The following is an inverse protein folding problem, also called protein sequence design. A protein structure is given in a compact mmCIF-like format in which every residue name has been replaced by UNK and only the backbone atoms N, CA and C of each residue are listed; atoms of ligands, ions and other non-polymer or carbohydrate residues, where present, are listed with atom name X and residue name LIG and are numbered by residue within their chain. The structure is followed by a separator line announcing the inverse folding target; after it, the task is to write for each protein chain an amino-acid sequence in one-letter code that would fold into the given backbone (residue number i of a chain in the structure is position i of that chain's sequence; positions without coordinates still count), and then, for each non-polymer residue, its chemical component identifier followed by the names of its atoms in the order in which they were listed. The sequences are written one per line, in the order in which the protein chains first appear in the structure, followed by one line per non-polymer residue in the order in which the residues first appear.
data_IF_765955498974
#
_entry.id   IF_765955498974
#
_cell.length_a   1.000
_cell.length_b   1.000
_cell.length_c   1.000
_cell.angle_alpha   90.00
_cell.angle_beta   90.00
_cell.angle_gamma   90.00
#
_symmetry.space_group_name_H-M   'P 1'
#
loop_
_entity.id
_entity.type
_entity.pdbx_description
1 polymer ?
#
# COMPACT_ATOMS: atom_id res chain seq x y z
N UNK A 1 9.74 -26.98 -7.72
CA UNK A 1 8.57 -26.16 -7.53
C UNK A 1 7.18 -26.82 -7.07
N UNK A 2 6.69 -26.44 -5.70
CA UNK A 2 5.43 -27.60 -5.38
C UNK A 2 4.34 -27.22 -5.17
N UNK A 3 3.59 -28.05 -6.08
CA UNK A 3 2.33 -27.85 -6.59
C UNK A 3 0.94 -27.04 -5.70
N UNK A 4 1.45 -27.13 -4.40
CA UNK A 4 0.88 -26.44 -3.61
C UNK A 4 1.22 -24.65 -3.11
N UNK A 5 2.15 -24.54 -4.07
CA UNK A 5 2.79 -23.18 -3.95
C UNK A 5 2.05 -22.15 -5.40
N UNK A 6 1.89 -22.77 -6.08
CA UNK A 6 1.59 -22.25 -6.99
C UNK A 6 -0.36 -21.79 -7.00
N UNK A 7 -1.11 -22.72 -6.58
CA UNK A 7 -2.53 -22.77 -5.99
C UNK A 7 -2.50 -21.58 -4.36
N UNK A 8 -1.57 -21.71 -3.86
CA UNK A 8 -1.43 -21.46 -2.50
C UNK A 8 -1.00 -19.69 -2.90
N UNK A 9 0.05 -19.45 -3.71
CA UNK A 9 0.05 -18.15 -4.39
C UNK A 9 -1.04 -17.47 -5.16
N UNK A 10 -1.52 -17.76 -5.86
CA UNK A 10 -2.27 -17.88 -7.05
C UNK A 10 -3.41 -17.12 -6.04
N UNK A 11 -4.07 -17.65 -4.56
CA UNK A 11 -5.21 -17.68 -3.88
C UNK A 11 -4.48 -16.33 -2.93
N UNK A 12 -3.44 -16.16 -2.76
CA UNK A 12 -3.21 -15.30 -1.97
C UNK A 12 -3.52 -13.33 -2.52
N UNK A 13 -3.06 -13.86 -4.18
CA UNK A 13 -3.20 -12.78 -5.15
C UNK A 13 -4.18 -12.58 -5.36
N UNK A 14 -5.45 -13.17 -5.53
CA UNK A 14 -6.77 -13.09 -6.07
C UNK A 14 -7.98 -12.38 -4.50
N UNK A 15 -7.14 -12.86 -3.39
CA UNK A 15 -7.58 -12.78 -1.75
C UNK A 15 -7.13 -11.61 -1.58
N UNK A 16 -5.73 -11.15 -2.01
CA UNK A 16 -5.53 -9.65 -2.13
C UNK A 16 -5.94 -8.75 -2.56
N UNK A 17 -6.15 -8.53 -4.20
CA UNK A 17 -7.04 -7.76 -5.10
C UNK A 17 -8.22 -7.71 -4.93
N UNK A 18 -9.48 -9.25 -4.36
CA UNK A 18 -10.42 -9.05 -3.76
C UNK A 18 -11.00 -7.56 -2.43
N UNK A 19 -10.07 -7.81 -1.68
CA UNK A 19 -9.73 -6.76 -0.68
C UNK A 19 -9.63 -5.68 -1.09
N UNK A 20 -8.39 -5.56 -1.87
CA UNK A 20 -8.16 -4.25 -1.67
C UNK A 20 -9.39 -3.65 -2.90
N UNK A 21 -10.07 -4.03 -3.70
CA UNK A 21 -10.73 -3.83 -4.71
C UNK A 21 -12.18 -3.38 -3.91
N UNK A 22 -12.18 -3.77 -2.76
CA UNK A 22 -13.26 -3.66 -1.88
C UNK A 22 -13.02 -2.06 -1.33
N UNK A 23 -11.90 -1.95 -0.70
CA UNK A 23 -11.47 -0.55 -0.26
C UNK A 23 -12.19 0.43 -1.43
N UNK A 24 -11.39 0.30 -2.31
CA UNK A 24 -11.40 1.33 -3.75
C UNK A 24 -12.75 1.20 -4.37
N UNK A 25 -13.45 0.38 -4.25
CA UNK A 25 -14.76 0.75 -4.76
C UNK A 25 -15.56 1.35 -3.79
N UNK A 26 -15.26 1.17 -2.28
CA UNK A 26 -15.95 2.10 -1.21
C UNK A 26 -15.69 3.50 -1.45
N UNK A 27 -14.29 3.86 -1.47
CA UNK A 27 -13.74 5.10 -1.71
C UNK A 27 -14.04 5.68 -3.23
N UNK A 28 -14.83 5.26 -4.08
CA UNK A 28 -14.65 5.94 -5.50
C UNK A 28 -13.65 5.34 -6.67
N UNK A 29 -12.72 4.88 -6.64
CA UNK A 29 -11.73 4.68 -6.85
C UNK A 29 -11.69 3.07 -8.15
N UNK A 30 -12.59 3.55 -9.09
CA UNK A 30 -13.05 2.17 -10.08
C UNK A 30 -12.41 1.33 -11.01
N UNK A 31 -11.45 2.66 -11.27
CA UNK A 31 -10.27 2.41 -12.19
C UNK A 31 -9.29 1.20 -11.68
N UNK A 32 -8.63 1.97 -10.47
CA UNK A 32 -7.31 1.23 -9.75
C UNK A 32 -8.44 -0.27 -9.19
N UNK A 33 -9.36 -0.26 -8.73
CA UNK A 33 -10.31 -1.31 -8.30
C UNK A 33 -10.11 -2.41 -9.36
N UNK A 34 -10.23 -2.12 -11.05
CA UNK A 34 -10.13 -2.81 -11.87
C UNK A 34 -8.60 -3.39 -12.28
N UNK A 35 -7.60 -1.75 -11.74
CA UNK A 35 -6.25 -2.25 -12.51
C UNK A 35 -5.16 -2.62 -11.59
N UNK A 36 -5.48 -2.55 -9.95
CA UNK A 36 -4.43 -2.56 -8.99
C UNK A 36 -4.03 -3.62 -9.42
N UNK A 37 -2.75 -4.12 -9.38
CA UNK A 37 -1.76 -4.75 -9.19
C UNK A 37 -1.85 -6.32 -10.13
N UNK A 38 -2.44 -5.59 -11.60
CA UNK A 38 -2.66 -6.52 -12.49
C UNK A 38 -1.02 -7.27 -13.25
N UNK A 39 0.20 -6.20 -12.45
CA UNK A 39 1.18 -7.19 -12.43
C UNK A 39 1.73 -8.46 -12.20
N UNK A 40 1.15 -8.21 -11.15
CA UNK A 40 1.59 -9.94 -10.33
C UNK A 40 1.13 -11.01 -11.07
N UNK A 41 -0.04 -10.92 -12.07
CA UNK A 41 -0.21 -12.15 -12.52
C UNK A 41 1.10 -11.92 -13.79
N UNK A 42 2.18 -11.15 -14.53
CA UNK A 42 2.93 -11.15 -15.12
C UNK A 42 3.62 -12.61 -14.33
N UNK A 43 4.76 -13.43 -15.60
CA UNK A 43 5.73 -14.06 -15.39
C UNK A 43 6.95 -14.37 -14.30
N UNK A 44 6.94 -12.38 -14.45
CA UNK A 44 8.50 -12.07 -13.55
C UNK A 44 8.28 -12.05 -11.77
N UNK A 45 6.49 -11.40 -12.15
CA UNK A 45 6.36 -11.34 -10.41
C UNK A 45 5.65 -12.38 -9.92
N UNK A 46 4.63 -13.57 -10.74
CA UNK A 46 4.34 -14.99 -10.05
C UNK A 46 4.99 -16.01 -10.30
N UNK A 47 6.09 -15.88 -10.76
CA UNK A 47 6.78 -17.01 -10.38
C UNK A 47 7.89 -17.06 -9.55
N UNK A 48 8.49 -15.84 -9.12
CA UNK A 48 9.56 -15.29 -7.95
C UNK A 48 7.92 -15.67 -6.72
N UNK A 49 7.14 -15.16 -6.72
CA UNK A 49 6.13 -14.98 -6.07
C UNK A 49 6.03 -16.58 -5.72
N UNK A 50 5.56 -17.78 -6.62
CA UNK A 50 5.52 -19.12 -6.43
C UNK A 50 6.25 -19.52 -5.40
N UNK A 51 7.73 -19.34 -6.33
CA UNK A 51 9.32 -19.90 -5.35
C UNK A 51 9.32 -19.99 -3.81
N UNK A 52 8.38 -18.55 -3.35
CA UNK A 52 8.96 -17.85 -1.88
C UNK A 52 7.61 -17.50 -1.59
N UNK A 53 6.92 -18.48 -1.85
CA UNK A 53 5.03 -18.20 -1.21
C UNK A 53 5.08 -19.05 0.19
N UNK A 54 5.23 -18.85 1.46
CA UNK A 54 4.87 -19.31 2.56
C UNK A 54 3.60 -19.29 3.06
N UNK A 55 2.37 -18.03 2.29
CA UNK A 55 1.04 -18.30 2.88
C UNK A 55 1.08 -17.50 4.34
N UNK A 56 2.13 -16.65 4.87
CA UNK A 56 1.80 -16.16 5.91
C UNK A 56 2.36 -14.29 5.92
N UNK A 57 3.07 -14.59 4.69
CA UNK A 57 3.68 -12.94 4.68
C UNK A 57 3.99 -13.00 3.16
N UNK A 58 4.25 -11.86 2.90
CA UNK A 58 4.95 -11.56 1.61
C UNK A 58 6.27 -12.48 0.90
N UNK A 59 6.07 -13.03 -0.25
CA UNK A 59 7.23 -13.90 -1.02
C UNK A 59 8.08 -12.87 -1.69
N UNK A 60 7.97 -11.34 -1.35
CA UNK A 60 8.96 -10.51 -2.35
C UNK A 60 9.85 -10.38 -0.73
N UNK A 61 9.19 -10.63 0.68
CA UNK A 61 10.11 -9.93 1.96
C UNK A 61 11.04 -11.59 1.79
N UNK A 62 10.65 -12.78 1.87
CA UNK A 62 10.94 -13.94 1.73
C UNK A 62 12.09 -14.02 0.57
N UNK A 63 11.93 -13.68 -0.20
CA UNK A 63 12.95 -13.62 -1.60
C UNK A 63 14.17 -12.63 -0.78
N UNK A 64 13.72 -11.52 -0.29
CA UNK A 64 14.76 -10.31 0.05
C UNK A 64 15.36 -10.92 1.04
N UNK A 65 15.38 -11.95 2.31
CA UNK A 65 16.15 -12.03 3.15
C UNK A 65 16.73 -13.33 2.70
N UNK A 66 16.38 -14.10 1.61
CA UNK A 66 17.32 -14.89 1.15
C UNK A 66 18.55 -14.19 0.26
N UNK A 67 18.07 -13.57 -1.08
CA UNK A 67 19.44 -12.94 -1.84
C UNK A 67 19.13 -11.90 -1.64
N UNK A 68 19.16 -10.71 -0.31
CA UNK A 68 19.07 -9.43 -0.36
C UNK A 68 18.42 -8.53 -1.67
N UNK A 69 17.74 -9.13 -2.86
CA UNK A 69 16.73 -8.31 -3.81
C UNK A 69 15.53 -9.02 -3.83
N UNK A 70 14.64 -8.49 -4.60
CA UNK A 70 13.96 -9.27 -5.31
C UNK A 70 13.33 -8.83 -6.85
N UNK A 71 13.25 -9.35 -7.74
CA UNK A 71 13.08 -8.77 -8.99
C UNK A 71 11.50 -8.68 -9.42
N UNK A 72 10.90 -9.49 -8.98
CA UNK A 72 9.41 -9.57 -8.64
C UNK A 72 9.13 -7.73 -7.98
N UNK A 73 9.81 -7.35 -6.72
CA UNK A 73 10.07 -6.17 -6.42
C UNK A 73 9.96 -5.06 -6.90
N UNK A 74 11.34 -5.29 -7.37
CA UNK A 74 11.82 -4.28 -9.14
C UNK A 74 10.82 -4.05 -10.27
N UNK A 75 10.05 -5.22 -10.58
CA UNK A 75 8.76 -4.99 -11.63
C UNK A 75 7.48 -4.60 -11.23
N UNK A 76 7.29 -4.70 -9.97
CA UNK A 76 6.29 -4.33 -9.44
C UNK A 76 6.11 -2.56 -8.95
N UNK A 77 7.12 -2.38 -7.97
CA UNK A 77 7.37 -1.00 -7.79
C UNK A 77 7.27 0.01 -9.31
N UNK A 78 7.71 -0.65 -10.04
CA UNK A 78 8.16 0.26 -11.58
C UNK A 78 6.86 0.15 -12.15
N UNK A 79 5.75 -0.29 -11.69
CA UNK A 79 4.28 -0.02 -12.75
C UNK A 79 3.63 -0.21 -12.18
N UNK A 80 3.81 -0.25 -10.87
CA UNK A 80 2.60 0.55 -9.58
C UNK A 80 2.13 1.33 -8.87
N UNK A 81 1.97 2.30 -9.50
CA UNK A 81 2.30 3.99 -8.89
C UNK A 81 1.24 4.43 -7.50
N UNK A 82 0.75 3.30 -6.91
CA UNK A 82 0.36 3.61 -5.61
C UNK A 82 2.03 2.57 -4.32
N UNK A 83 2.74 2.60 -5.44
CA UNK A 83 4.14 2.50 -4.31
C UNK A 83 4.76 3.61 -3.97
N UNK A 84 5.08 4.07 -3.05
CA UNK A 84 5.75 5.23 -2.41
C UNK A 84 7.40 5.18 -2.90
N UNK A 85 7.99 4.07 -2.97
CA UNK A 85 9.09 3.86 -4.04
C UNK A 85 9.10 3.99 -5.62
N UNK A 86 7.81 4.41 -5.45
CA UNK A 86 7.97 4.85 -7.13
C UNK A 86 8.40 6.24 -6.99
N UNK A 87 7.77 6.95 -6.31
CA UNK A 87 7.60 8.41 -6.28
C UNK A 87 9.49 8.82 -5.47
N UNK A 88 10.42 8.42 -6.49
CA UNK A 88 11.76 8.83 -5.52
C UNK A 88 12.34 9.95 -6.85
N UNK A 89 12.69 10.86 -6.50
CA UNK A 89 13.88 11.81 -7.50
C UNK A 89 15.10 11.26 -7.61
N UNK A 90 16.09 11.76 -8.38
CA UNK A 90 17.30 11.85 -8.64
C UNK A 90 18.17 11.13 -7.09
N UNK A 91 18.42 9.88 -7.29
CA UNK A 91 19.39 9.58 -6.63
C UNK A 91 21.13 9.98 -6.24
N UNK A 92 21.33 10.53 -7.98
CA UNK A 92 22.72 10.68 -7.54
C UNK A 92 23.03 12.40 -6.44
N UNK A 93 21.89 12.85 -5.96
CA UNK A 93 22.13 13.89 -4.63
C UNK A 93 21.66 13.59 -3.59
N UNK A 94 21.50 11.58 -3.23
CA UNK A 94 20.67 11.25 -2.08
C UNK A 94 19.25 11.06 -2.27
N UNK A 95 18.31 10.97 -3.50
CA UNK A 95 17.32 10.91 -3.42
C UNK A 95 16.33 11.65 -2.68
N UNK A 96 15.30 12.36 -3.20
CA UNK A 96 14.01 12.99 -2.82
C UNK A 96 12.67 12.29 -2.44
N UNK A 97 12.41 11.83 -1.56
CA UNK A 97 11.01 11.09 -1.63
C UNK A 97 9.98 12.59 -2.19
N UNK A 98 8.87 12.16 -3.04
CA UNK A 98 7.87 12.95 -3.87
C UNK A 98 6.93 12.53 -3.31
N UNK A 99 6.04 13.60 -3.20
CA UNK A 99 4.53 13.41 -2.72
C UNK A 99 3.74 12.80 -3.85
N UNK A 100 2.99 11.81 -3.01
CA UNK A 100 2.06 11.40 -3.76
C UNK A 100 0.92 12.01 -4.58
N UNK A 101 0.21 11.44 -5.78
CA UNK A 101 -0.71 11.94 -6.33
C UNK A 101 -1.87 11.65 -5.63
N UNK A 102 -3.20 12.30 -5.49
CA UNK A 102 -4.29 12.11 -4.09
C UNK A 102 -4.84 10.44 -4.43
N UNK A 103 -5.44 9.94 -6.34
CA UNK A 103 -5.61 8.75 -6.01
C UNK A 103 -4.71 7.30 -6.38
N UNK A 104 -3.58 8.05 -6.58
CA UNK A 104 -2.25 6.60 -6.20
C UNK A 104 -2.30 7.03 -4.36
N UNK A 105 -2.03 7.73 -3.57
CA UNK A 105 -2.01 7.58 -2.03
C UNK A 105 -3.41 6.93 -1.58
N UNK A 106 -4.46 7.31 -2.30
CA UNK A 106 -5.82 6.27 -1.73
C UNK A 106 -5.68 5.01 -1.77
N UNK A 107 -4.84 4.73 -3.28
CA UNK A 107 -4.73 3.36 -3.58
C UNK A 107 -3.81 2.62 -2.90
N UNK A 108 -2.69 3.40 -2.41
CA UNK A 108 -1.87 3.18 -1.33
C UNK A 108 -2.52 2.47 -0.12
N UNK A 109 -3.05 3.60 0.86
CA UNK A 109 -4.52 2.93 1.29
C UNK A 109 -5.27 1.53 1.58
N UNK A 110 -5.70 2.08 -0.11
CA UNK A 110 -6.52 0.90 0.03
C UNK A 110 -5.70 -0.88 -0.38
N UNK A 111 -4.60 -0.66 -0.70
CA UNK A 111 -2.96 -1.72 -0.57
C UNK A 111 -3.13 -2.29 0.81
N UNK A 112 -2.74 -1.42 1.69
CA UNK A 112 -2.21 -2.09 2.98
C UNK A 112 -3.08 -2.69 3.68
N UNK A 113 -4.59 -1.84 4.00
CA UNK A 113 -5.96 -2.46 4.29
C UNK A 113 -6.24 -3.69 3.60
N UNK A 114 -6.01 -4.24 2.40
CA UNK A 114 -6.35 -5.04 1.76
C UNK A 114 -5.20 -6.51 1.76
N UNK A 115 -3.96 -5.50 2.23
CA UNK A 115 -2.78 -6.97 2.45
C UNK A 115 -3.28 -7.27 3.89
N UNK A 116 -3.69 -6.55 4.60
CA UNK A 116 -3.71 -7.00 6.03
C UNK A 116 -5.08 -7.93 5.75
N UNK A 117 -5.83 -7.61 5.23
CA UNK A 117 -7.01 -8.65 5.20
C UNK A 117 -6.55 -10.16 4.60
N UNK A 118 -5.91 -10.09 3.41
CA UNK A 118 -5.30 -10.91 2.86
C UNK A 118 -4.18 -12.18 3.69
N UNK A 119 -3.08 -11.30 4.63
CA UNK A 119 -2.41 -12.21 5.74
C UNK A 119 -3.31 -12.87 6.49
N UNK A 120 -4.15 -11.80 7.43
CA UNK A 120 -4.44 -12.47 8.52
C UNK A 120 -5.76 -12.91 8.26
N UNK A 121 -6.63 -12.73 7.50
CA UNK A 121 -8.00 -13.02 7.29
C UNK A 121 -9.00 -13.02 8.21
N UNK A 122 -9.57 -13.95 8.88
CA UNK A 122 -10.79 -13.98 9.91
C UNK A 122 -10.03 -12.63 11.65
N UNK A 123 -8.30 -12.68 11.68
CA UNK A 123 -7.76 -11.85 12.91
C UNK A 123 -7.39 -10.76 12.60
N UNK A 124 -7.83 -10.18 11.00
CA UNK A 124 -7.56 -8.51 10.56
C UNK A 124 -8.91 -7.88 11.88
N UNK A 125 -8.06 -6.73 12.06
CA UNK A 125 -8.43 -5.60 13.07
C UNK A 125 -7.73 -4.77 12.37
N UNK A 126 -7.99 -3.08 12.38
CA UNK A 126 -7.59 -1.91 12.04
C UNK A 126 -6.80 -1.44 13.09
N UNK A 127 -6.90 -2.57 14.23
CA UNK A 127 -6.02 -2.04 15.54
C UNK A 127 -4.33 -2.67 15.00
N UNK A 128 -4.33 -3.90 14.50
CA UNK A 128 -3.27 -4.90 13.97
C UNK A 128 -2.62 -4.17 12.96
N UNK A 129 -3.48 -3.66 11.82
CA UNK A 129 -3.19 -2.86 10.84
C UNK A 129 -2.32 -1.83 11.30
N UNK A 130 -2.40 -1.15 12.30
CA UNK A 130 -1.84 0.04 12.97
C UNK A 130 -0.62 -0.36 13.50
N UNK A 131 -0.87 -1.51 14.29
CA UNK A 131 0.72 -2.23 14.79
C UNK A 131 1.67 -2.55 13.76
N UNK A 132 1.14 -3.06 13.10
CA UNK A 132 1.71 -2.94 11.76
C UNK A 132 2.70 -2.08 10.98
N UNK A 133 1.95 -1.34 10.81
CA UNK A 133 2.34 0.47 10.31
C UNK A 133 3.28 1.12 11.26
N UNK A 134 3.14 1.19 13.06
CA UNK A 134 4.08 1.62 13.75
C UNK A 134 5.40 0.55 13.30
N UNK A 135 5.56 -0.66 13.32
CA UNK A 135 6.42 -1.57 13.08
C UNK A 135 7.43 -0.97 12.47
N UNK A 136 6.41 -1.05 10.78
CA UNK A 136 7.22 -0.82 9.53
C UNK A 136 7.87 0.46 9.53
N UNK A 137 7.26 1.18 10.33
CA UNK A 137 7.73 2.94 10.47
C UNK A 137 8.59 3.01 11.60
N UNK A 138 8.97 2.24 12.23
CA UNK A 138 9.78 2.12 13.46
C UNK A 138 11.38 3.20 13.11
N UNK A 139 11.77 2.08 12.17
CA UNK A 139 12.89 2.74 10.99
C UNK A 139 12.67 3.80 10.32
N UNK A 140 13.48 4.74 9.72
CA UNK A 140 13.13 5.61 8.64
C UNK A 140 13.35 5.17 7.53
N UNK A 141 11.65 5.04 6.81
CA UNK A 141 11.72 4.81 5.41
C UNK A 141 11.75 6.13 4.46
N UNK A 142 11.97 5.69 2.93
CA UNK A 142 12.26 6.80 1.75
C UNK A 142 10.89 7.30 1.53
N UNK A 143 9.79 7.55 2.62
CA UNK A 143 8.63 7.95 2.02
C UNK A 143 8.16 9.17 2.22
N UNK A 144 7.78 10.33 1.35
CA UNK A 144 7.93 11.76 1.52
C UNK A 144 6.60 11.97 3.28
N UNK A 145 6.65 12.79 3.63
CA UNK A 145 6.51 12.82 5.05
C UNK A 145 4.66 13.57 4.89
N UNK A 146 3.97 13.87 4.37
CA UNK A 146 2.69 14.54 3.95
C UNK A 146 2.37 12.83 3.90
N UNK A 147 2.93 12.10 3.16
CA UNK A 147 2.65 10.64 2.83
C UNK A 147 2.90 9.65 4.17
N UNK A 148 3.50 10.09 4.76
CA UNK A 148 3.98 8.76 5.99
C UNK A 148 2.70 9.23 7.44
N UNK A 149 2.17 11.24 7.19
CA UNK A 149 1.46 11.52 8.44
C UNK A 149 0.18 11.05 8.08
N UNK A 150 0.18 11.26 6.35
CA UNK A 150 -1.24 10.82 5.73
C UNK A 150 -1.90 9.19 6.26
N UNK A 151 -0.62 8.34 6.17
CA UNK A 151 -1.35 7.40 6.42
C UNK A 151 -1.34 6.78 7.78
N UNK A 152 -0.47 7.19 8.67
CA UNK A 152 -0.23 7.29 10.29
C UNK A 152 -1.79 7.83 10.92
N UNK A 153 -2.51 8.97 10.56
CA UNK A 153 -3.56 9.32 10.96
C UNK A 153 -4.97 8.98 10.53
N UNK A 154 -5.03 8.41 9.37
CA UNK A 154 -5.89 7.01 8.56
C UNK A 154 -5.82 6.60 9.61
N UNK A 155 -5.02 5.51 9.76
CA UNK A 155 -4.93 3.90 10.37
C UNK A 155 -4.98 4.14 11.98
N UNK A 156 -4.19 5.30 12.39
CA UNK A 156 -4.61 5.35 14.45
C UNK A 156 -6.02 6.17 14.32
N UNK A 157 -6.64 6.23 13.52
CA UNK A 157 -8.19 6.91 13.40
C UNK A 157 -9.27 5.68 13.18
N UNK A 158 -8.74 4.69 12.47
CA UNK A 158 -9.50 3.49 12.15
C UNK A 158 -9.27 2.68 13.66
N UNK A 159 -7.91 2.42 13.47
CA UNK A 159 -8.07 1.58 15.03
C UNK A 159 -8.97 2.29 15.91
N UNK A 160 -9.07 3.37 16.63
CA UNK A 160 -9.72 4.46 17.48
C UNK A 160 -11.03 4.10 17.44
N UNK A 161 -11.67 4.35 16.10
CA UNK A 161 -12.84 3.73 15.90
C UNK A 161 -13.26 2.61 15.93
N UNK A 162 -12.58 1.24 15.72
CA UNK A 162 -12.86 -0.14 15.92
C UNK A 162 -12.62 0.05 17.77
N UNK A 163 -12.11 0.43 18.71
CA UNK A 163 -11.87 -0.08 19.81
C UNK A 163 -12.94 0.79 20.63
N UNK A 164 -13.20 1.80 20.36
CA UNK A 164 -14.89 2.83 20.35
C UNK A 164 -16.03 2.23 19.80
N UNK A 165 -16.44 1.35 19.06
CA UNK A 165 -17.30 1.16 18.07
C UNK A 165 -17.40 1.79 17.50
N UNK A 166 -16.91 2.72 17.18
CA UNK A 166 -18.01 3.99 15.90
C UNK A 166 -17.39 3.38 14.83
N UNK A 167 -18.77 3.55 13.87
CA UNK A 167 -18.54 3.53 12.55
C UNK A 167 -17.04 3.91 11.94
N UNK A 168 -16.74 3.59 10.98
CA UNK A 168 -15.96 4.08 9.73
C UNK A 168 -16.01 5.06 8.35
N UNK A 169 -17.16 4.53 8.17
CA UNK A 169 -17.60 5.18 6.87
C UNK A 169 -17.57 6.76 6.26
N UNK A 170 -17.63 7.49 7.84
CA UNK A 170 -17.20 8.61 7.71
C UNK A 170 -15.59 9.14 7.40
N UNK A 171 -15.07 8.01 8.09
CA UNK A 171 -13.78 8.13 7.50
C UNK A 171 -12.84 8.09 5.79
N UNK A 172 -13.75 6.54 5.71
CA UNK A 172 -12.60 6.22 4.14
C UNK A 172 -14.47 6.68 3.47
N UNK A 173 -14.21 7.81 3.19
CA UNK A 173 -14.56 8.19 1.59
C UNK A 173 -13.77 9.19 1.53
N UNK A 174 -13.71 9.45 0.20
CA UNK A 174 -13.13 9.79 -1.15
C UNK A 174 -12.63 11.36 -0.91
N UNK A 175 -13.92 12.70 -0.28
CA UNK A 175 -13.49 13.70 0.03
C UNK A 175 -13.08 14.37 1.41
N UNK A 176 -13.16 12.98 2.19
CA UNK A 176 -12.94 13.33 3.75
C UNK A 176 -11.16 12.98 3.71
N UNK A 177 -10.74 11.59 3.19
CA UNK A 177 -9.33 11.61 3.04
C UNK A 177 -8.89 12.37 1.96
N UNK A 178 -9.15 12.93 0.50
CA UNK A 178 -8.27 14.28 0.36
C UNK A 178 -8.13 15.06 1.08
N UNK A 179 -8.98 15.34 1.92
CA UNK A 179 -9.22 16.86 2.88
C UNK A 179 -7.92 16.34 3.41
N UNK A 180 -7.99 15.16 4.56
CA UNK A 180 -6.69 15.16 5.58
C UNK A 180 -5.95 14.92 4.85
N UNK A 181 -5.13 14.54 3.49
CA UNK A 181 -4.17 14.67 2.73
C UNK A 181 -3.67 15.98 2.63
N UNK A 182 -4.21 16.72 2.21
CA UNK A 182 -3.78 18.23 1.30
C UNK A 182 -3.79 19.36 2.86
N UNK A 183 -4.44 18.44 4.08
CA UNK A 183 -3.94 19.10 5.20
C UNK A 183 -2.33 18.83 5.64
N UNK A 184 -2.02 17.22 5.78
CA UNK A 184 -0.35 16.94 5.88
C UNK A 184 0.45 17.57 4.79
N UNK A 185 -0.22 18.15 3.49
CA UNK A 185 0.59 18.96 2.48
C UNK A 185 1.04 20.12 2.93
N UNK A 186 -0.24 20.71 3.45
CA UNK A 186 0.38 21.99 4.12
C UNK A 186 1.34 22.15 5.48
N UNK A 187 1.31 20.99 5.91
CA UNK A 187 1.95 20.80 7.46
C UNK A 187 3.11 20.79 7.33
N UNK A 188 3.72 20.61 5.85
CA UNK A 188 4.87 20.33 5.45
C UNK A 188 5.66 21.06 4.47
N UNK A 189 5.16 22.04 4.12
CA UNK A 189 5.31 23.79 3.92
C UNK A 189 5.81 23.04 2.09
N UNK A 190 5.40 22.23 1.64
CA UNK A 190 5.30 22.15 -0.07
C UNK A 190 3.99 23.08 -0.28
N UNK A 191 4.88 23.90 -1.14
CA UNK A 191 4.15 25.00 -2.57
C UNK A 191 3.07 23.96 -3.19
N UNK A 192 1.59 23.72 -3.35
CA UNK A 192 0.49 22.70 -3.50
C UNK A 192 0.53 23.21 -5.06
N UNK A 193 0.62 24.78 -5.23
CA UNK A 193 0.46 25.14 -6.32
C UNK A 193 1.51 24.82 -7.53
N UNK A 194 2.85 23.85 -6.78
CA UNK A 194 3.53 23.82 -8.29
C UNK A 194 3.34 22.37 -8.25
N UNK A 195 2.72 21.40 -7.98
CA UNK A 195 1.97 20.06 -8.46
C UNK A 195 0.69 19.82 -8.68
N UNK A 196 0.02 20.65 -8.81
CA UNK A 196 -1.17 20.41 -9.57
C UNK A 196 -0.64 21.10 -11.45
N UNK A 197 0.63 21.43 -11.51
CA UNK A 197 0.63 21.79 -12.94
C UNK A 197 1.38 20.41 -13.56
N UNK A 198 2.11 19.32 -13.16
CA UNK A 198 2.72 18.26 -13.53
C UNK A 198 1.75 17.04 -13.37
N UNK A 199 0.58 16.82 -13.24
CA UNK A 199 -0.43 15.69 -13.21
C UNK A 199 -2.06 15.80 -13.78
#
# INVERSE_FOLDING_TARGET
MKIKNFFGHLKTVCKHKYWVGKYCFKIGLYKQWITHDLSKFSPVEFWEGVKYWQGTRSPIDACKEENGMSFAWQHHKGRNRHHYEYWQDNFDKGGTALPMPDKYLLELLCDYLGAGHAYMGKNFTYQEEYKWWQNKTKNPIAMHPATKTFIDKVLSRLAWREEHNVGYNALLNKKNLIKIYHECLKETDLNWFTFKIFI
#
